data_IF_916928276931
#
_entry.id   IF_916928276931
#
_cell.length_a   1.000
_cell.length_b   1.000
_cell.length_c   1.000
_cell.angle_alpha   90.00
_cell.angle_beta   90.00
_cell.angle_gamma   90.00
#
_symmetry.space_group_name_H-M   'P 1'
#
loop_
_entity.id
_entity.type
_entity.pdbx_description
1 polymer ?
#
# COMPACT_ATOMS: atom_id res chain seq x y z
N UNK A 1 -22.24 11.97 -0.98
CA UNK A 1 -20.78 12.63 -2.17
C UNK A 1 -19.84 11.99 -2.14
N UNK A 2 -19.62 11.44 -3.15
CA UNK A 2 -18.47 9.77 -2.70
C UNK A 2 -16.89 10.34 -2.94
N UNK A 3 -16.30 9.92 -1.64
CA UNK A 3 -15.04 10.36 -1.75
C UNK A 3 -14.20 9.32 -3.07
N UNK A 4 -14.04 9.96 -4.42
CA UNK A 4 -13.51 9.73 -5.57
C UNK A 4 -11.30 9.59 -5.25
N UNK A 5 -11.41 8.82 -4.50
CA UNK A 5 -10.01 8.05 -4.31
C UNK A 5 -9.17 7.76 -5.98
N UNK A 6 -7.92 8.13 -6.16
CA UNK A 6 -7.36 8.33 -7.32
C UNK A 6 -7.43 7.08 -7.24
N UNK A 7 -7.19 6.57 -8.92
CA UNK A 7 -7.18 4.76 -9.30
C UNK A 7 -5.64 5.02 -9.00
N UNK A 8 -5.02 3.83 -8.20
CA UNK A 8 -4.28 3.22 -8.12
C UNK A 8 -3.33 2.76 -8.77
N UNK A 9 -1.60 2.07 -8.82
CA UNK A 9 -0.89 1.65 -9.66
C UNK A 9 -1.54 0.74 -10.99
N UNK A 10 -2.40 0.06 -9.65
CA UNK A 10 -3.31 -1.32 -9.82
C UNK A 10 -4.14 -1.36 -10.47
N UNK A 11 -5.03 -0.17 -11.36
CA UNK A 11 -6.55 0.41 -11.25
C UNK A 11 -7.57 -0.14 -10.30
N UNK A 12 -7.00 -0.61 -9.23
CA UNK A 12 -8.37 -1.24 -8.21
C UNK A 12 -8.33 -0.17 -7.18
N UNK A 13 -9.87 0.56 -7.28
CA UNK A 13 -10.18 1.53 -5.84
C UNK A 13 -10.50 0.83 -4.76
N UNK A 14 -10.04 1.07 -3.60
CA UNK A 14 -10.67 0.75 -2.26
C UNK A 14 -12.16 0.34 -2.32
N UNK A 15 -12.55 1.34 -3.32
CA UNK A 15 -14.33 1.00 -3.25
C UNK A 15 -14.60 -0.42 -3.76
N UNK A 16 -13.84 -0.78 -4.42
CA UNK A 16 -13.86 -1.94 -5.68
C UNK A 16 -14.00 -3.25 -4.37
N UNK A 17 -12.94 -3.64 -3.55
CA UNK A 17 -13.27 -4.31 -2.28
C UNK A 17 -13.85 -4.16 -1.66
N UNK A 18 -14.42 -2.50 -1.10
CA UNK A 18 -15.31 -2.73 -0.53
C UNK A 18 -17.37 -3.20 -0.95
N UNK A 19 -17.66 -3.14 -2.21
CA UNK A 19 -18.23 -3.48 -2.66
C UNK A 19 -18.67 -5.10 -3.09
N UNK A 20 -17.55 -5.78 -3.07
CA UNK A 20 -17.57 -7.62 -3.17
C UNK A 20 -17.66 -8.11 -1.83
N UNK A 21 -17.95 -7.13 -0.53
CA UNK A 21 -18.30 -7.66 0.56
C UNK A 21 -17.62 -8.95 1.27
N UNK A 22 -18.78 -10.04 1.75
CA UNK A 22 -18.04 -11.14 2.45
C UNK A 22 -17.29 -11.77 0.86
N UNK A 23 -17.84 -12.03 -0.01
CA UNK A 23 -16.91 -12.44 -1.24
C UNK A 23 -15.83 -12.05 -1.88
N UNK A 24 -15.48 -10.82 -1.32
CA UNK A 24 -14.41 -10.54 -1.47
C UNK A 24 -13.47 -10.48 -0.24
N UNK A 25 -13.94 -10.14 0.66
CA UNK A 25 -12.99 -10.87 2.23
C UNK A 25 -12.62 -12.27 2.03
N UNK A 26 -12.99 -12.95 1.49
CA UNK A 26 -12.89 -14.58 0.99
C UNK A 26 -12.08 -14.83 -0.43
N UNK A 27 -12.34 -14.34 -1.04
CA UNK A 27 -11.38 -14.14 -2.34
C UNK A 27 -9.72 -13.56 -1.89
N UNK A 28 -9.64 -12.22 -1.01
CA UNK A 28 -8.28 -11.74 -0.64
C UNK A 28 -7.97 -12.53 0.68
N UNK A 29 -8.51 -13.25 1.31
CA UNK A 29 -7.78 -14.20 2.28
C UNK A 29 -7.16 -15.52 1.39
N UNK A 30 -8.07 -16.02 0.01
CA UNK A 30 -7.22 -16.87 -0.53
C UNK A 30 -6.02 -16.76 -0.67
N UNK A 31 -6.26 -15.43 -1.60
CA UNK A 31 -4.82 -14.55 -2.36
C UNK A 31 -4.01 -14.60 -1.64
N UNK A 32 -4.03 -13.60 -0.54
CA UNK A 32 -2.82 -13.45 0.43
C UNK A 32 -2.46 -14.69 0.93
N UNK A 33 -3.07 -15.44 1.17
CA UNK A 33 -2.70 -16.89 1.90
C UNK A 33 -1.95 -17.82 1.07
N UNK A 34 -2.30 -17.67 -0.53
CA UNK A 34 -1.52 -18.00 -1.07
C UNK A 34 -0.42 -17.56 -1.63
N UNK A 35 -0.07 -15.82 -1.17
CA UNK A 35 1.04 -14.81 -1.65
C UNK A 35 2.00 -15.54 -0.08
N UNK A 36 0.90 -15.66 1.06
CA UNK A 36 1.92 -15.90 2.01
C UNK A 36 3.12 -17.59 2.12
N UNK A 37 2.68 -18.60 1.18
CA UNK A 37 2.69 -19.73 1.18
C UNK A 37 3.88 -19.61 -0.29
N UNK A 38 3.94 -18.63 -1.34
CA UNK A 38 4.88 -18.68 -1.94
C UNK A 38 5.83 -17.26 -1.82
N UNK A 39 6.17 -16.85 -2.64
CA UNK A 39 6.90 -15.96 -2.89
C UNK A 39 6.06 -14.77 -3.39
N UNK A 40 6.49 -13.51 -2.32
CA UNK A 40 5.85 -11.99 -2.60
C UNK A 40 6.10 -11.84 -4.16
N UNK A 41 5.20 -11.14 -4.58
CA UNK A 41 5.03 -11.14 -6.41
C UNK A 41 6.44 -9.35 -6.28
N UNK A 42 7.34 -9.44 -7.04
CA UNK A 42 8.49 -8.78 -7.32
C UNK A 42 7.43 -7.19 -7.73
N UNK A 43 6.14 -7.42 -8.47
CA UNK A 43 5.28 -6.11 -9.02
C UNK A 43 4.99 -5.43 -7.73
N UNK A 44 4.59 -6.02 -6.52
CA UNK A 44 4.43 -5.63 -5.22
C UNK A 44 5.42 -4.70 -4.87
N UNK A 45 6.99 -4.98 -5.09
CA UNK A 45 7.95 -4.44 -4.33
C UNK A 45 8.40 -3.02 -5.34
N UNK A 46 7.90 -2.86 -6.29
CA UNK A 46 7.60 -1.62 -7.03
C UNK A 46 6.52 -0.47 -6.36
N UNK A 47 6.91 0.49 -6.22
CA UNK A 47 6.01 1.27 -5.97
C UNK A 47 6.74 3.01 -6.48
N UNK A 48 5.24 3.68 -6.57
CA UNK A 48 6.03 5.03 -7.29
C UNK A 48 6.39 6.20 -6.52
N UNK A 49 7.00 6.77 -6.94
CA UNK A 49 7.75 8.08 -5.86
C UNK A 49 7.33 9.51 -6.57
N UNK A 50 6.24 9.93 -6.17
CA UNK A 50 5.93 11.16 -6.48
C UNK A 50 6.46 12.31 -5.46
N UNK A 51 7.38 13.63 -6.90
CA UNK A 51 7.31 14.66 -5.60
C UNK A 51 6.29 15.74 -5.98
N UNK A 52 5.77 16.00 -4.45
CA UNK A 52 5.10 17.01 -4.45
C UNK A 52 5.57 18.71 -4.37
N UNK A 53 5.60 19.61 -4.82
CA UNK A 53 6.00 20.97 -4.22
C UNK A 53 5.05 20.99 -2.94
N UNK A 54 6.11 21.85 -2.10
CA UNK A 54 5.57 21.79 -0.65
C UNK A 54 4.96 23.78 -0.99
N UNK A 55 4.43 24.21 -2.07
CA UNK A 55 4.48 25.63 -2.75
C UNK A 55 4.51 26.70 -1.55
N UNK A 56 6.34 26.57 -1.51
CA UNK A 56 7.15 27.23 -0.72
C UNK A 56 8.68 27.06 -0.95
N UNK A 57 8.94 28.41 -1.27
CA UNK A 57 10.73 28.14 -2.00
C UNK A 57 10.77 28.53 -3.32
N UNK A 58 12.15 28.13 -3.49
CA UNK A 58 12.27 28.18 -5.32
C UNK A 58 12.10 26.66 -5.35
N UNK A 59 11.23 26.73 -6.61
CA UNK A 59 11.22 25.61 -7.25
C UNK A 59 12.42 24.64 -8.05
N UNK A 60 13.37 25.61 -8.31
CA UNK A 60 14.56 24.89 -8.34
C UNK A 60 15.19 23.85 -7.66
N UNK A 61 14.91 24.43 -6.08
CA UNK A 61 15.42 23.44 -4.96
C UNK A 61 14.88 22.31 -4.51
N UNK A 62 15.45 20.66 -4.65
CA UNK A 62 15.04 19.82 -4.36
C UNK A 62 14.31 19.70 -3.19
N UNK A 63 14.84 20.42 -2.11
CA UNK A 63 14.40 20.37 -0.57
C UNK A 63 13.30 20.99 -0.21
N UNK A 64 12.32 22.04 -1.34
CA UNK A 64 11.14 22.25 -1.45
C UNK A 64 9.73 21.17 -1.75
N UNK A 65 10.58 19.92 -2.15
CA UNK A 65 9.30 19.16 -2.88
C UNK A 65 9.38 18.30 -1.49
N UNK A 66 8.08 17.78 -1.44
CA UNK A 66 7.92 15.90 -0.54
C UNK A 66 7.95 14.84 -1.31
N UNK A 67 8.35 13.96 -0.80
CA UNK A 67 8.63 12.92 -1.55
C UNK A 67 7.11 11.89 -1.29
N UNK A 68 6.50 11.95 -2.06
CA UNK A 68 5.11 10.67 -1.51
C UNK A 68 4.87 9.62 -2.21
N UNK A 69 5.28 8.19 -1.26
CA UNK A 69 5.38 7.13 -2.12
C UNK A 69 3.81 6.27 -2.19
N UNK A 70 3.88 6.11 -3.65
CA UNK A 70 2.47 5.76 -4.45
C UNK A 70 2.40 4.07 -4.02
N UNK A 71 1.69 3.75 -3.28
CA UNK A 71 1.64 2.02 -2.98
C UNK A 71 0.20 1.54 -3.28
N UNK A 72 0.07 0.06 -4.12
CA UNK A 72 -1.55 -0.09 -4.13
C UNK A 72 -2.27 -0.32 -3.25
N UNK A 73 -3.53 -0.43 -3.28
CA UNK A 73 -4.72 -0.56 -2.65
C UNK A 73 -4.32 -2.04 -1.67
N UNK A 74 -4.24 -2.68 -2.70
CA UNK A 74 -4.10 -4.28 -2.31
C UNK A 74 -2.94 -4.43 -1.56
N UNK A 75 -1.74 -3.66 -1.57
CA UNK A 75 -0.27 -3.92 -1.18
C UNK A 75 -0.53 -3.47 0.38
N UNK A 76 -1.43 -2.29 0.84
CA UNK A 76 -1.44 -1.71 1.80
C UNK A 76 -2.48 -2.56 2.87
N UNK A 77 -3.91 -2.99 2.30
CA UNK A 77 -4.56 -3.73 2.79
C UNK A 77 -3.47 -5.06 3.17
N UNK A 78 -2.33 -5.78 2.62
CA UNK A 78 -1.65 -7.11 2.76
C UNK A 78 -0.66 -6.46 3.82
N UNK A 79 -0.06 -4.92 4.09
CA UNK A 79 0.75 -4.93 5.06
C UNK A 79 -0.42 -4.40 6.44
N UNK A 80 -1.32 -4.04 6.43
CA UNK A 80 -2.24 -4.32 7.74
C UNK A 80 -2.41 -5.79 8.05
N UNK A 81 -2.66 -6.88 7.68
CA UNK A 81 -2.98 -8.38 8.02
C UNK A 81 -1.58 -8.24 8.67
N UNK A 82 -0.26 -8.20 7.48
CA UNK A 82 0.90 -8.86 8.51
C UNK A 82 1.19 -7.98 9.82
N UNK A 83 0.82 -6.90 9.51
CA UNK A 83 1.20 -5.96 10.72
C UNK A 83 0.48 -6.11 11.74
N UNK A 84 -1.00 -6.51 11.85
CA UNK A 84 -1.69 -6.58 12.98
C UNK A 84 -1.36 -8.71 13.37
N UNK A 85 -0.99 -9.06 12.90
CA UNK A 85 -0.40 -10.55 13.18
C UNK A 85 1.25 -10.51 13.96
N UNK A 86 2.07 -9.77 13.15
CA UNK A 86 3.52 -9.30 14.07
C UNK A 86 3.14 -8.63 15.52
N UNK A 87 2.17 -7.85 15.16
CA UNK A 87 1.53 -7.12 16.66
C UNK A 87 1.60 -7.91 17.74
N UNK A 88 0.22 -8.83 17.54
CA UNK A 88 0.10 -10.41 18.27
C UNK A 88 1.49 -10.85 18.99
N UNK A 89 2.41 -11.26 17.97
CA UNK A 89 3.76 -11.66 17.92
C UNK A 89 4.63 -10.76 19.12
N UNK A 90 4.10 -9.64 19.85
CA UNK A 90 5.28 -8.64 20.06
C UNK A 90 6.23 -8.50 19.49
N UNK A 91 6.53 -8.92 17.78
CA UNK A 91 7.18 -7.79 17.33
C UNK A 91 6.83 -6.38 16.70
N UNK A 92 7.27 -5.08 17.37
CA UNK A 92 6.60 -3.90 16.77
C UNK A 92 7.66 -3.97 15.18
N UNK A 93 6.45 -3.66 14.56
CA UNK A 93 6.61 -3.99 13.14
C UNK A 93 6.05 -1.89 12.65
N UNK A 94 7.61 -1.36 12.69
CA UNK A 94 6.57 0.11 11.81
C UNK A 94 6.46 0.19 10.09
N UNK A 95 5.14 0.48 9.89
CA UNK A 95 4.91 0.48 8.53
C UNK A 95 5.31 0.79 7.61
N UNK A 96 6.26 1.75 7.48
CA UNK A 96 7.11 2.07 6.52
C UNK A 96 8.51 1.42 6.59
N UNK A 97 9.16 0.31 6.75
CA UNK A 97 10.22 -0.28 6.76
C UNK A 97 9.81 -1.49 5.81
N UNK A 98 8.98 -2.58 5.53
CA UNK A 98 8.86 -2.84 4.83
C UNK A 98 8.98 -3.09 3.54
N UNK A 99 8.96 -1.56 2.53
CA UNK A 99 9.02 -1.25 1.69
C UNK A 99 10.79 -0.65 1.51
N UNK A 100 11.27 -0.82 2.13
CA UNK A 100 12.76 -0.63 2.16
C UNK A 100 13.74 -2.02 2.48
N UNK A 101 13.16 -3.24 2.50
CA UNK A 101 13.78 -4.50 2.99
C UNK A 101 13.17 -5.98 2.11
N UNK A 102 12.25 -5.40 1.13
CA UNK A 102 12.09 -6.56 0.45
C UNK A 102 12.22 -5.84 -1.19
#
# INVERSE_FOLDING_TARGET
MGQKKTVDLDGIPIEAWRSLGERGVKWLTSFFNMIWRNKMPTSWRKSTLISLFKNKGDVQECVNYRRIKLISHTIKLWERVIQQRLRRTRIIFFPCFLSLYI
#
